data_IF_719310202491
#
_entry.id   IF_719310202491
#
_cell.length_a   1.000
_cell.length_b   1.000
_cell.length_c   1.000
_cell.angle_alpha   90.00
_cell.angle_beta   90.00
_cell.angle_gamma   90.00
#
_symmetry.space_group_name_H-M   'P 1'
#
loop_
_entity.id
_entity.type
_entity.pdbx_description
1 polymer ?
#
# COMPACT_ATOMS: atom_id res chain seq x y z
N UNK A 1 -35.01 -14.07 -49.12
CA UNK A 1 -33.95 -13.67 -48.29
C UNK A 1 -34.46 -14.08 -47.00
N UNK A 2 -33.59 -14.98 -46.56
CA UNK A 2 -33.90 -15.15 -44.67
C UNK A 2 -32.90 -14.17 -44.06
N UNK A 3 -33.67 -13.96 -43.15
CA UNK A 3 -32.87 -12.73 -41.99
C UNK A 3 -32.65 -13.74 -40.93
N UNK A 4 -31.53 -14.48 -41.08
CA UNK A 4 -31.33 -15.08 -39.56
C UNK A 4 -31.05 -13.70 -38.38
N UNK A 5 -32.10 -13.23 -37.64
CA UNK A 5 -31.77 -12.63 -36.45
C UNK A 5 -31.11 -13.26 -35.54
N UNK A 6 -29.62 -13.33 -35.32
CA UNK A 6 -28.54 -13.89 -34.83
C UNK A 6 -29.16 -12.58 -33.54
N UNK A 7 -29.96 -13.01 -32.14
CA UNK A 7 -29.92 -12.51 -31.14
C UNK A 7 -28.72 -12.83 -30.79
N UNK A 8 -27.43 -12.40 -30.70
CA UNK A 8 -26.20 -12.32 -30.14
C UNK A 8 -26.38 -11.41 -29.16
N UNK A 9 -26.93 -12.53 -27.77
CA UNK A 9 -26.55 -12.36 -26.70
C UNK A 9 -25.41 -11.83 -25.66
N UNK A 10 -25.45 -10.63 -25.64
CA UNK A 10 -24.30 -9.67 -24.97
C UNK A 10 -24.13 -10.63 -23.51
N UNK A 11 -23.84 -12.21 -23.54
CA UNK A 11 -23.93 -12.73 -22.41
C UNK A 11 -22.24 -13.48 -22.86
N UNK A 12 -21.13 -12.99 -21.64
CA UNK A 12 -20.48 -13.68 -21.41
C UNK A 12 -20.47 -15.14 -21.61
N UNK A 13 -19.49 -15.81 -22.09
CA UNK A 13 -19.27 -17.69 -22.14
C UNK A 13 -19.06 -17.54 -20.56
N UNK A 14 -19.51 -19.12 -20.23
CA UNK A 14 -19.29 -19.25 -18.78
C UNK A 14 -18.08 -19.43 -17.85
N UNK A 15 -17.23 -19.28 -19.36
CA UNK A 15 -15.72 -19.92 -18.59
C UNK A 15 -15.15 -18.51 -17.91
N UNK A 16 -15.76 -17.01 -18.60
CA UNK A 16 -15.05 -15.83 -18.53
C UNK A 16 -16.28 -14.66 -17.11
N UNK A 17 -16.31 -15.69 -16.28
CA UNK A 17 -17.03 -15.10 -14.93
C UNK A 17 -16.12 -14.09 -13.88
N UNK A 18 -16.10 -12.62 -14.46
CA UNK A 18 -15.48 -11.47 -14.10
C UNK A 18 -16.47 -11.37 -12.44
N UNK A 19 -17.42 -11.83 -12.10
CA UNK A 19 -17.32 -11.38 -10.66
C UNK A 19 -16.60 -11.75 -9.55
N UNK A 20 -16.07 -12.73 -9.61
CA UNK A 20 -15.09 -13.05 -8.75
C UNK A 20 -13.72 -12.18 -8.42
N UNK A 21 -13.38 -11.25 -9.64
CA UNK A 21 -12.55 -10.36 -10.00
C UNK A 21 -12.36 -8.96 -9.45
N UNK A 22 -11.21 -8.61 -8.65
CA UNK A 22 -11.26 -7.81 -8.08
C UNK A 22 -10.74 -6.28 -9.28
N UNK A 23 -11.44 -5.15 -9.25
CA UNK A 23 -11.39 -4.46 -10.23
C UNK A 23 -10.09 -3.88 -10.24
N UNK A 24 -9.14 -3.25 -10.79
CA UNK A 24 -7.71 -2.54 -10.49
C UNK A 24 -8.19 -1.35 -11.56
N UNK A 25 -8.60 -0.42 -11.55
CA UNK A 25 -8.46 0.57 -11.86
C UNK A 25 -6.87 0.62 -13.45
N UNK A 26 -6.91 1.03 -14.20
CA UNK A 26 -5.49 0.81 -15.34
C UNK A 26 -5.27 2.60 -15.41
N UNK A 27 -3.72 3.01 -15.72
CA UNK A 27 -3.94 4.59 -15.52
C UNK A 27 -2.14 5.03 -14.82
N UNK A 28 -1.63 6.13 -15.20
CA UNK A 28 -0.72 6.64 -14.67
C UNK A 28 -0.48 7.18 -13.05
N UNK A 29 -1.50 7.69 -12.80
CA UNK A 29 -2.27 8.35 -11.40
C UNK A 29 -2.55 7.64 -10.15
N UNK A 30 -2.25 6.32 -10.15
CA UNK A 30 -2.08 5.50 -9.04
C UNK A 30 -1.78 5.59 -7.73
N UNK A 31 -2.02 5.95 -6.55
CA UNK A 31 -1.72 5.36 -5.84
C UNK A 31 -1.86 3.84 -5.51
N UNK A 32 -0.36 3.31 -4.91
CA UNK A 32 -0.47 1.91 -4.97
C UNK A 32 -1.56 1.52 -3.69
N UNK A 33 -1.67 -0.42 -4.03
CA UNK A 33 -2.56 -1.00 -3.19
C UNK A 33 -2.14 -1.27 -1.96
N UNK A 34 -1.85 0.11 -0.92
CA UNK A 34 -0.70 -0.05 -0.16
C UNK A 34 0.05 1.24 0.42
N UNK A 35 -0.16 1.50 1.70
CA UNK A 35 0.33 2.36 2.50
C UNK A 35 2.23 2.56 1.87
N UNK A 36 3.08 3.50 2.61
CA UNK A 36 3.91 3.53 2.35
C UNK A 36 4.77 2.27 2.62
N UNK A 37 5.78 1.52 1.69
CA UNK A 37 6.58 0.51 2.04
C UNK A 37 7.81 0.72 2.85
N UNK A 38 8.18 0.35 4.40
CA UNK A 38 9.27 0.13 4.47
C UNK A 38 10.25 -1.00 4.79
N UNK A 39 11.23 -1.24 3.99
CA UNK A 39 12.34 -2.01 4.47
C UNK A 39 12.96 -1.89 5.28
N UNK A 40 13.06 -3.04 6.02
CA UNK A 40 13.57 -3.61 7.32
C UNK A 40 14.72 -4.29 6.85
N UNK A 41 15.93 -4.25 7.64
CA UNK A 41 17.41 -4.78 7.19
C UNK A 41 16.80 -6.64 7.92
N UNK A 42 17.59 -7.36 7.14
CA UNK A 42 17.24 -8.74 7.87
C UNK A 42 17.32 -9.22 9.12
N UNK A 43 18.60 -8.52 9.93
CA UNK A 43 18.85 -8.33 11.19
C UNK A 43 17.57 -7.70 12.21
N UNK A 44 17.34 -7.26 12.04
CA UNK A 44 16.11 -6.14 12.38
C UNK A 44 14.66 -7.12 12.42
N UNK A 45 14.73 -7.63 10.90
CA UNK A 45 13.30 -8.26 10.84
C UNK A 45 13.31 -9.88 11.57
N UNK A 46 14.72 -10.05 11.91
CA UNK A 46 14.99 -11.24 12.94
C UNK A 46 14.31 -11.38 14.47
N UNK A 47 14.74 -10.03 14.59
CA UNK A 47 14.68 -9.72 15.78
C UNK A 47 12.77 -9.17 16.30
N UNK A 48 12.18 -8.75 15.08
CA UNK A 48 11.10 -8.18 15.50
C UNK A 48 9.96 -8.86 14.93
N UNK A 49 8.64 -9.54 15.20
CA UNK A 49 8.02 -10.78 14.60
C UNK A 49 6.92 -9.82 13.82
N UNK A 50 6.48 -8.78 14.20
CA UNK A 50 5.34 -8.22 13.22
C UNK A 50 5.97 -6.45 13.49
N UNK A 51 4.85 -5.83 12.39
CA UNK A 51 5.12 -4.37 12.59
C UNK A 51 4.54 -3.27 13.89
N UNK A 52 3.79 -3.78 14.34
CA UNK A 52 3.49 -3.29 15.57
C UNK A 52 4.59 -3.34 16.89
N UNK A 53 4.92 -4.45 16.80
CA UNK A 53 6.55 -4.72 17.89
C UNK A 53 7.64 -2.90 17.48
N UNK A 54 7.89 -3.21 16.13
CA UNK A 54 8.31 -2.27 15.85
C UNK A 54 8.17 -0.42 15.51
N UNK A 55 6.98 -0.48 15.66
CA UNK A 55 6.37 0.78 15.92
C UNK A 55 6.21 1.17 17.41
N UNK A 56 6.02 0.21 18.00
CA UNK A 56 6.10 0.52 19.61
C UNK A 56 7.26 0.73 20.47
N UNK A 57 8.94 0.09 20.00
CA UNK A 57 9.67 0.15 19.93
C UNK A 57 10.70 1.16 19.96
N UNK A 58 10.09 1.87 18.50
CA UNK A 58 10.54 3.21 17.50
C UNK A 58 9.74 4.57 18.28
N UNK A 59 8.37 4.15 18.71
CA UNK A 59 7.89 5.30 19.21
C UNK A 59 8.68 5.59 21.58
N UNK A 60 8.54 4.14 21.87
CA UNK A 60 9.52 4.29 23.44
C UNK A 60 11.08 5.04 22.97
N UNK A 61 11.32 4.71 21.59
CA UNK A 61 12.70 5.65 21.89
C UNK A 61 12.43 7.28 21.58
N UNK A 62 11.37 7.46 21.18
CA UNK A 62 10.83 8.59 20.75
C UNK A 62 11.33 9.36 22.06
N UNK A 63 9.88 8.60 22.97
CA UNK A 63 9.36 8.92 23.96
C UNK A 63 10.83 9.88 24.62
N UNK A 64 11.63 8.76 25.04
CA UNK A 64 12.98 8.83 26.12
C UNK A 64 13.94 9.77 25.19
N UNK A 65 13.87 9.69 24.13
CA UNK A 65 15.01 11.21 23.19
C UNK A 65 13.73 12.33 23.61
N UNK A 66 12.42 12.95 23.78
CA UNK A 66 11.67 13.84 24.01
C UNK A 66 12.30 13.91 25.59
N UNK A 67 11.75 12.97 26.52
CA UNK A 67 12.49 13.62 27.61
C UNK A 67 13.48 13.80 27.81
N UNK A 68 14.63 13.28 27.02
CA UNK A 68 15.93 13.81 27.56
C UNK A 68 16.84 14.99 26.48
N UNK A 69 15.48 15.29 25.64
CA UNK A 69 15.92 17.27 25.03
C UNK A 69 14.99 17.83 25.46
N UNK A 70 15.79 18.91 25.99
CA UNK A 70 16.16 19.92 26.75
C UNK A 70 14.90 21.07 25.13
N UNK A 71 13.76 21.23 25.28
CA UNK A 71 12.93 21.85 24.33
C UNK A 71 13.08 22.63 23.09
N UNK A 72 13.83 22.48 22.79
CA UNK A 72 14.64 22.65 21.40
C UNK A 72 15.02 22.25 19.68
N UNK A 73 14.36 21.21 20.00
CA UNK A 73 14.97 20.29 18.48
C UNK A 73 13.55 19.63 18.48
N UNK A 74 12.69 19.91 17.95
CA UNK A 74 11.49 19.54 16.94
C UNK A 74 12.32 19.27 15.78
N UNK A 75 12.57 18.22 15.35
CA UNK A 75 12.59 17.36 14.30
C UNK A 75 11.31 17.29 13.08
N UNK A 76 11.14 18.28 12.02
CA UNK A 76 10.78 18.13 10.82
C UNK A 76 10.25 16.71 10.39
N UNK A 77 8.45 16.26 10.49
CA UNK A 77 8.07 15.01 9.59
C UNK A 77 8.78 15.74 8.51
N UNK A 78 9.79 14.92 7.87
CA UNK A 78 10.33 14.85 6.24
C UNK A 78 9.27 14.10 5.84
N UNK A 79 8.01 14.48 5.46
CA UNK A 79 7.34 13.93 4.29
C UNK A 79 7.71 14.50 2.72
N UNK A 80 8.73 13.90 2.06
CA UNK A 80 9.00 14.06 1.12
C UNK A 80 10.00 13.25 0.50
N UNK A 81 8.95 11.97 0.17
CA UNK A 81 10.05 11.03 -1.09
C UNK A 81 8.75 11.19 -2.21
N UNK A 82 9.22 12.49 -3.43
CA UNK A 82 8.45 12.74 -4.48
C UNK A 82 9.35 12.12 -5.50
N UNK A 83 8.50 11.23 -6.16
CA UNK A 83 9.52 10.07 -7.31
C UNK A 83 9.89 10.77 -8.61
N UNK A 84 11.00 10.91 -8.72
CA UNK A 84 11.10 11.71 -10.13
C UNK A 84 10.54 10.70 -11.11
N UNK A 85 10.23 11.54 -12.13
CA UNK A 85 10.21 11.09 -14.12
C UNK A 85 9.60 9.75 -13.76
#
# INVERSE_FOLDING_TARGET
MKRDETEMGDELRSEYDLKSLRVRRLGSERKSFGGTTVRLEPDVAEIFPNADAVNEALRFLIRVMQENQSPGAKTQPNTGFEPNE
#
